data_IF_315421683497
#
_entry.id   IF_315421683497
#
_cell.length_a   1.000
_cell.length_b   1.000
_cell.length_c   1.000
_cell.angle_alpha   90.00
_cell.angle_beta   90.00
_cell.angle_gamma   90.00
#
_symmetry.space_group_name_H-M   'P 1'
#
loop_
_entity.id
_entity.type
_entity.pdbx_description
1 polymer ?
#
# COMPACT_ATOMS: atom_id res chain seq x y z
N UNK A 1 -3.62 6.26 28.91
CA UNK A 1 -4.22 5.76 28.04
C UNK A 1 -4.32 4.93 27.09
N UNK A 2 -4.68 4.05 26.56
CA UNK A 2 -4.37 2.73 26.47
C UNK A 2 -4.33 3.26 24.85
N UNK A 3 -3.19 2.64 24.38
CA UNK A 3 -2.33 2.83 22.91
C UNK A 3 -2.81 1.88 22.20
N UNK A 4 -3.41 0.62 22.87
CA UNK A 4 -4.14 -0.48 22.07
C UNK A 4 -5.32 -0.20 21.68
N UNK A 5 -6.15 1.24 21.72
CA UNK A 5 -7.36 1.49 21.60
C UNK A 5 -6.99 2.29 19.79
N UNK A 6 -5.87 2.68 19.27
CA UNK A 6 -5.50 3.66 18.72
C UNK A 6 -5.98 3.08 16.99
N UNK A 7 -7.59 3.13 16.47
CA UNK A 7 -7.55 2.93 15.45
C UNK A 7 -6.66 3.04 14.49
N UNK A 8 -5.91 3.63 14.33
CA UNK A 8 -4.51 3.79 13.29
C UNK A 8 -3.56 2.76 13.40
N UNK A 9 -3.20 2.14 14.52
CA UNK A 9 -2.63 1.02 15.10
C UNK A 9 -3.19 -0.11 14.19
N UNK A 10 -4.72 -0.35 14.78
CA UNK A 10 -5.45 -1.46 13.80
C UNK A 10 -5.06 -1.37 12.06
N UNK A 11 -5.46 -0.37 12.09
CA UNK A 11 -5.14 -0.19 10.09
C UNK A 11 -3.59 -0.25 10.25
N UNK A 12 -2.94 -0.09 10.69
CA UNK A 12 -0.80 -0.26 10.40
C UNK A 12 -1.21 -2.02 10.65
N UNK A 13 -1.55 -2.56 11.54
CA UNK A 13 -1.63 -4.10 11.53
C UNK A 13 -2.02 -4.91 10.54
N UNK A 14 -3.16 -4.14 9.68
CA UNK A 14 -3.97 -4.80 8.88
C UNK A 14 -3.10 -4.97 7.42
N UNK A 15 -2.12 -3.41 7.01
CA UNK A 15 -1.63 -3.19 6.16
C UNK A 15 -0.66 -4.12 6.13
N UNK A 16 0.05 -4.19 7.57
CA UNK A 16 1.36 -5.36 7.50
C UNK A 16 1.16 -6.60 6.64
N UNK A 17 -0.46 -7.24 7.46
CA UNK A 17 -0.72 -8.26 7.32
C UNK A 17 -1.08 -8.90 5.81
N UNK A 18 -1.20 -7.96 4.91
CA UNK A 18 -1.36 -7.54 3.65
C UNK A 18 -0.22 -7.34 2.81
N UNK A 19 0.82 -6.62 3.57
CA UNK A 19 1.67 -6.31 2.51
C UNK A 19 2.39 -8.06 2.72
N UNK A 20 2.34 -8.77 3.66
CA UNK A 20 2.57 -10.35 4.11
C UNK A 20 2.55 -11.09 2.86
N UNK A 21 1.37 -10.86 2.70
CA UNK A 21 0.51 -11.71 1.64
C UNK A 21 1.28 -11.67 -0.04
N UNK A 22 1.27 -9.96 -0.29
CA UNK A 22 1.90 -9.57 -1.40
C UNK A 22 3.52 -9.99 -1.16
N UNK A 23 4.07 -9.83 -0.49
CA UNK A 23 5.37 -10.15 -0.79
C UNK A 23 5.46 -11.54 -1.00
N UNK A 24 4.43 -12.67 -0.53
CA UNK A 24 4.28 -14.05 -1.00
C UNK A 24 4.09 -14.04 -2.59
N UNK A 25 3.44 -13.35 -3.14
CA UNK A 25 3.06 -13.21 -4.69
C UNK A 25 4.54 -12.99 -5.34
N UNK A 26 5.26 -11.77 -4.49
CA UNK A 26 6.31 -11.07 -5.38
C UNK A 26 7.55 -12.37 -5.36
N UNK A 27 7.70 -12.73 -4.28
CA UNK A 27 8.98 -13.84 -4.18
C UNK A 27 8.57 -14.58 -4.93
N UNK A 28 7.34 -14.84 -4.97
CA UNK A 28 7.05 -16.77 -6.18
C UNK A 28 7.47 -15.88 -7.56
N UNK A 29 6.79 -14.72 -7.96
CA UNK A 29 7.34 -14.35 -9.53
C UNK A 29 8.61 -14.27 -9.79
N UNK A 30 9.49 -13.30 -8.75
CA UNK A 30 10.73 -13.43 -8.52
C UNK A 30 11.36 -15.09 -9.38
N UNK A 31 10.87 -16.00 -8.39
CA UNK A 31 11.80 -17.70 -8.65
C UNK A 31 11.14 -18.06 -9.77
N UNK A 32 10.21 -17.78 -10.37
CA UNK A 32 9.63 -18.01 -11.75
C UNK A 32 8.71 -17.03 -12.72
N UNK A 33 7.76 -17.74 -13.67
CA UNK A 33 6.92 -16.83 -14.50
C UNK A 33 5.56 -17.34 -13.68
N UNK A 34 4.71 -16.45 -13.03
CA UNK A 34 3.36 -16.51 -12.86
C UNK A 34 2.45 -16.59 -13.58
N UNK A 35 1.45 -18.13 -13.35
CA UNK A 35 0.08 -18.43 -14.33
C UNK A 35 -0.42 -17.54 -14.57
N UNK A 36 -1.57 -17.23 -15.44
CA UNK A 36 -2.16 -16.40 -15.70
C UNK A 36 -3.42 -16.31 -13.86
N UNK A 37 -3.41 -17.06 -13.52
CA UNK A 37 -4.64 -17.36 -12.07
C UNK A 37 -3.49 -16.22 -10.80
N UNK A 38 -2.43 -16.71 -10.59
CA UNK A 38 -1.07 -16.22 -10.10
C UNK A 38 -0.83 -14.81 -10.40
N UNK A 39 -0.87 -14.58 -11.26
CA UNK A 39 -0.94 -12.75 -11.95
C UNK A 39 -1.99 -12.05 -11.09
N UNK A 40 -3.13 -12.70 -11.55
CA UNK A 40 -4.57 -11.91 -11.08
C UNK A 40 -4.57 -12.00 -9.69
N UNK A 41 -4.20 -13.25 -8.76
CA UNK A 41 -3.69 -13.30 -7.46
C UNK A 41 -2.69 -12.16 -7.13
N UNK A 42 -2.25 -11.72 -7.51
CA UNK A 42 -0.72 -10.78 -7.38
C UNK A 42 -1.57 -9.53 -7.26
N UNK A 43 -2.14 -9.16 -8.39
CA UNK A 43 -3.07 -7.71 -8.77
C UNK A 43 -4.12 -7.82 -7.68
N UNK A 44 -4.31 -8.22 -7.03
CA UNK A 44 -5.76 -8.31 -6.22
C UNK A 44 -5.00 -8.19 -4.99
N UNK A 45 -4.07 -9.01 -4.72
CA UNK A 45 -2.70 -8.55 -3.89
C UNK A 45 -2.24 -7.20 -3.58
N UNK A 46 -2.25 -6.60 -4.61
CA UNK A 46 -1.43 -4.98 -4.37
C UNK A 46 -2.58 -4.19 -4.13
N UNK A 47 -4.09 -4.30 -4.81
CA UNK A 47 -5.51 -3.51 -4.83
C UNK A 47 -5.36 -3.68 -3.47
N UNK A 48 -5.47 -4.72 -2.67
CA UNK A 48 -6.20 -4.68 -1.18
C UNK A 48 -5.19 -3.96 -0.16
N UNK A 49 -3.80 -4.27 -0.96
CA UNK A 49 -2.21 -3.78 0.16
C UNK A 49 -2.46 -2.34 0.01
N UNK A 50 -2.57 -1.89 -1.28
CA UNK A 50 -2.73 -0.22 -1.12
C UNK A 50 -3.88 0.32 -0.70
N UNK A 51 -5.10 -0.70 -0.66
CA UNK A 51 -6.60 0.23 0.28
C UNK A 51 -6.17 0.41 1.71
N UNK A 52 -5.12 -0.31 2.22
CA UNK A 52 -4.96 -0.80 3.56
C UNK A 52 -4.07 0.14 3.86
N UNK A 53 -2.95 0.26 3.03
CA UNK A 53 -1.93 1.15 3.02
C UNK A 53 -2.13 2.70 3.35
N UNK A 54 -3.06 3.40 1.95
CA UNK A 54 -3.87 4.49 2.25
C UNK A 54 -4.83 4.98 3.19
N UNK A 55 -5.70 3.52 3.94
CA UNK A 55 -6.52 3.68 5.21
C UNK A 55 -5.59 3.88 6.53
N UNK A 56 -4.06 3.40 6.60
CA UNK A 56 -3.46 3.62 7.59
C UNK A 56 -2.66 5.02 7.94
N UNK A 57 -2.27 5.42 6.20
CA UNK A 57 -1.76 6.86 6.11
C UNK A 57 -2.67 8.02 6.65
N UNK A 58 -3.75 7.93 6.24
CA UNK A 58 -5.23 8.42 6.41
C UNK A 58 -5.38 8.53 8.15
N UNK A 59 -5.58 7.55 8.51
CA UNK A 59 -6.03 7.40 9.77
C UNK A 59 -4.88 7.63 10.81
N UNK A 60 -3.66 7.39 11.01
CA UNK A 60 -2.46 8.39 11.02
C UNK A 60 -2.62 9.73 10.96
N UNK A 61 -2.37 10.24 10.10
CA UNK A 61 -2.68 12.02 9.72
C UNK A 61 -4.17 12.15 10.03
N UNK A 62 -4.83 11.73 10.01
CA UNK A 62 -6.20 12.02 10.98
C UNK A 62 -5.90 12.46 12.30
N UNK A 63 -4.82 11.44 12.89
CA UNK A 63 -4.36 12.13 14.78
C UNK A 63 -3.45 13.12 14.70
N UNK A 64 -3.34 13.69 13.73
CA UNK A 64 -2.69 15.20 13.49
C UNK A 64 -3.20 16.29 12.54
N UNK A 65 -4.90 16.40 13.19
CA UNK A 65 -5.71 17.09 12.83
C UNK A 65 -5.79 17.07 11.14
N UNK A 66 -5.45 16.12 9.88
CA UNK A 66 -5.12 16.47 9.14
C UNK A 66 -6.81 15.88 8.72
N UNK A 67 -7.62 16.72 7.51
CA UNK A 67 -9.14 16.16 7.02
C UNK A 67 -8.43 15.71 5.91
N UNK A 68 -8.58 14.54 6.25
CA UNK A 68 -8.94 14.06 4.53
C UNK A 68 -10.00 12.84 4.05
N UNK A 69 -10.35 12.84 2.87
CA UNK A 69 -11.29 12.15 2.52
C UNK A 69 -10.97 10.52 1.55
N UNK A 70 -9.98 10.54 0.62
CA UNK A 70 -9.87 9.80 -0.19
C UNK A 70 -8.11 9.26 0.20
N UNK A 71 -7.96 8.48 -1.09
CA UNK A 71 -6.40 7.82 -1.56
C UNK A 71 -5.69 9.25 -1.71
N UNK A 72 -5.70 9.86 -3.13
CA UNK A 72 -5.06 11.23 -3.38
C UNK A 72 -4.80 12.24 -2.55
N UNK A 73 -5.96 12.78 -1.80
CA UNK A 73 -5.46 13.77 -0.71
C UNK A 73 -4.52 13.34 0.06
N UNK A 74 -4.95 12.38 0.49
CA UNK A 74 -4.26 11.44 1.73
C UNK A 74 -2.86 10.87 1.03
N UNK A 75 -2.40 10.50 -0.32
CA UNK A 75 -1.25 10.76 -0.69
C UNK A 75 -0.47 11.84 -0.63
N UNK A 76 -0.94 12.97 -0.85
CA UNK A 76 0.04 14.35 -1.25
C UNK A 76 -0.08 15.13 -0.02
N UNK A 77 -0.81 14.84 1.11
CA UNK A 77 -0.74 14.91 2.43
C UNK A 77 0.54 14.18 2.44
N UNK A 78 0.79 12.54 2.77
CA UNK A 78 1.62 11.75 3.12
C UNK A 78 2.93 12.17 2.69
N UNK A 79 3.10 12.64 1.39
CA UNK A 79 4.52 13.21 0.78
C UNK A 79 4.51 14.49 1.49
N UNK A 80 4.01 15.20 1.61
CA UNK A 80 4.03 16.58 2.37
C UNK A 80 4.67 16.23 3.49
N UNK A 81 4.30 15.65 4.40
CA UNK A 81 4.82 15.30 5.81
C UNK A 81 5.96 14.23 5.68
N UNK A 82 6.53 14.09 4.97
CA UNK A 82 7.54 13.06 4.76
C UNK A 82 7.13 11.72 5.09
N UNK A 83 6.08 10.96 5.41
CA UNK A 83 5.95 9.67 5.26
C UNK A 83 5.86 8.44 4.28
N UNK A 84 5.83 8.77 3.04
CA UNK A 84 6.35 8.60 1.79
C UNK A 84 7.29 9.47 1.06
N UNK A 85 7.98 9.02 0.04
CA UNK A 85 8.99 9.73 -0.25
C UNK A 85 8.84 9.92 -1.79
N UNK A 86 8.16 9.19 -2.60
CA UNK A 86 7.96 9.02 -3.82
C UNK A 86 6.43 9.20 -4.14
N UNK A 87 5.63 10.35 -3.79
CA UNK A 87 3.90 10.71 -4.21
C UNK A 87 4.03 10.41 -5.33
N UNK A 88 4.59 10.60 -6.56
CA UNK A 88 4.55 10.22 -8.30
C UNK A 88 4.28 8.43 -8.01
N UNK A 89 4.98 7.42 -7.68
CA UNK A 89 4.16 6.20 -7.48
C UNK A 89 3.46 6.19 -6.67
N UNK A 90 3.47 6.67 -5.71
CA UNK A 90 2.00 6.47 -5.11
C UNK A 90 0.45 6.96 -5.59
N UNK A 91 0.81 7.92 -6.43
CA UNK A 91 -0.37 8.59 -7.52
C UNK A 91 -0.50 7.50 -8.53
N UNK A 92 0.69 6.65 -9.38
CA UNK A 92 0.25 6.11 -10.16
C UNK A 92 -0.43 4.87 -9.59
N UNK A 93 -0.20 4.21 -8.71
CA UNK A 93 -1.06 3.03 -8.11
C UNK A 93 -1.73 3.46 -7.66
N UNK A 94 -2.57 4.50 -7.14
CA UNK A 94 -4.21 5.00 -7.73
C UNK A 94 -4.39 4.64 -9.05
N UNK A 95 -4.11 5.31 -10.00
CA UNK A 95 -4.26 5.44 -11.33
C UNK A 95 -4.27 3.57 -11.95
N UNK A 96 -3.42 2.89 -11.88
CA UNK A 96 -3.93 1.50 -11.53
C UNK A 96 -4.62 0.64 -10.95
N UNK A 97 -4.82 1.01 -9.45
CA UNK A 97 -6.16 0.46 -8.96
C UNK A 97 -7.37 1.06 -9.91
N UNK A 98 -7.48 1.87 -10.58
CA UNK A 98 -9.10 2.36 -10.95
C UNK A 98 -8.65 1.64 -12.29
N UNK A 99 -8.06 1.08 -12.90
CA UNK A 99 -7.55 0.02 -14.07
C UNK A 99 -7.70 -0.99 -13.67
N UNK A 100 -7.51 -1.62 -13.06
CA UNK A 100 -7.57 -3.07 -12.67
C UNK A 100 -9.12 -3.25 -12.17
N UNK A 101 -10.26 -2.60 -12.15
CA UNK A 101 -11.43 -2.81 -12.19
C UNK A 101 -11.95 -2.93 -13.68
N UNK A 102 -10.98 -3.07 -14.72
CA UNK A 102 -11.48 -3.37 -16.02
C UNK A 102 -10.10 -4.40 -16.37
N UNK A 103 -10.57 -5.70 -15.30
CA UNK A 103 -9.73 -7.00 -15.17
C UNK A 103 -9.48 -7.84 -16.81
N UNK A 104 -10.24 -7.26 -17.62
CA UNK A 104 -10.23 -8.11 -18.85
C UNK A 104 -8.99 -7.43 -19.95
N UNK A 105 -8.50 -6.34 -19.51
CA UNK A 105 -7.33 -6.07 -20.25
C UNK A 105 -5.77 -6.77 -19.89
N UNK A 106 -5.65 -7.86 -20.34
CA UNK A 106 -4.36 -8.05 -20.26
C UNK A 106 -3.30 -7.75 -20.63
N UNK A 107 -3.07 -6.22 -21.08
CA UNK A 107 -2.47 -5.11 -21.06
C UNK A 107 -1.91 -4.48 -20.12
N UNK A 108 -3.24 -4.49 -19.47
CA UNK A 108 -3.21 -3.93 -17.57
C UNK A 108 -3.10 -4.55 -17.23
N UNK A 109 -2.98 -5.79 -17.31
CA UNK A 109 -2.45 -6.61 -16.35
C UNK A 109 -0.80 -6.82 -15.98
N UNK A 110 -0.55 -7.08 -17.84
CA UNK A 110 1.15 -7.05 -17.20
C UNK A 110 1.47 -6.11 -16.82
N UNK A 111 1.15 -4.66 -17.26
CA UNK A 111 1.47 -3.17 -16.87
C UNK A 111 1.71 -3.54 -15.00
N UNK A 112 0.46 -3.73 -14.45
CA UNK A 112 0.25 -3.71 -13.06
C UNK A 112 1.20 -4.63 -12.49
N UNK A 113 1.54 -5.96 -13.28
CA UNK A 113 2.20 -6.72 -12.34
C UNK A 113 3.83 -6.30 -12.42
N UNK A 114 4.13 -5.78 -13.53
CA UNK A 114 5.34 -5.15 -13.73
C UNK A 114 5.61 -3.90 -12.65
N UNK A 115 4.56 -3.17 -12.55
CA UNK A 115 4.97 -2.10 -11.68
C UNK A 115 4.43 -2.81 -10.04
N UNK A 116 4.45 -3.51 -9.75
CA UNK A 116 4.10 -3.82 -8.77
C UNK A 116 5.96 -4.65 -7.98
N UNK A 117 6.20 -5.80 -9.56
CA UNK A 117 7.42 -6.16 -8.81
C UNK A 117 8.55 -5.30 -8.95
N UNK A 118 8.41 -3.97 -9.70
CA UNK A 118 9.98 -2.97 -9.61
C UNK A 118 9.48 -1.61 -9.36
N UNK A 119 8.56 -1.46 -8.74
CA UNK A 119 8.39 -0.20 -7.95
C UNK A 119 7.38 -0.08 -6.70
N UNK A 120 6.46 -0.91 -7.00
CA UNK A 120 5.14 -1.10 -5.85
C UNK A 120 5.68 -1.59 -4.40
N UNK A 121 6.19 -2.28 -4.33
CA UNK A 121 6.44 -3.45 -3.60
C UNK A 121 7.25 -2.59 -2.79
N UNK A 122 8.42 -2.07 -2.95
CA UNK A 122 9.45 -1.50 -2.43
C UNK A 122 8.92 -0.33 -1.65
N UNK A 123 7.99 0.19 -2.41
CA UNK A 123 7.34 1.30 -1.83
C UNK A 123 6.36 0.98 -0.43
N UNK A 124 6.01 0.19 -0.57
CA UNK A 124 4.84 -0.24 0.50
C UNK A 124 5.61 -0.90 1.40
N UNK A 125 6.70 -1.47 1.48
CA UNK A 125 8.57 -1.91 2.04
C UNK A 125 9.02 -0.58 3.24
N UNK A 126 8.97 0.30 2.14
CA UNK A 126 9.75 1.61 2.95
C UNK A 126 8.23 2.35 3.65
N UNK A 127 6.95 2.38 3.23
CA UNK A 127 5.99 3.03 4.17
C UNK A 127 5.77 2.07 5.36
N UNK A 128 6.18 1.15 4.72
CA UNK A 128 5.68 -0.25 6.37
C UNK A 128 6.51 -0.12 7.62
N UNK A 129 8.15 -0.07 6.73
CA UNK A 129 9.31 0.95 7.79
C UNK A 129 8.95 2.13 8.66
N UNK A 130 8.20 3.17 7.79
CA UNK A 130 8.01 4.01 8.86
C UNK A 130 6.45 4.00 9.68
N UNK A 131 6.08 3.53 9.27
CA UNK A 131 4.61 2.97 10.21
C UNK A 131 5.24 2.87 11.21
N UNK A 132 6.04 1.22 10.88
CA UNK A 132 6.48 0.92 12.34
C UNK A 132 7.26 1.86 13.56
N UNK A 133 8.33 2.31 12.72
CA UNK A 133 9.40 3.48 13.33
C UNK A 133 7.84 4.66 14.36
N UNK A 134 6.83 4.73 13.56
CA UNK A 134 5.89 5.55 14.56
C UNK A 134 4.73 5.23 15.15
N UNK A 135 4.96 3.63 15.22
CA UNK A 135 4.33 2.78 16.34
C UNK A 135 4.92 3.07 17.55
N UNK A 136 6.50 2.69 17.48
CA UNK A 136 7.56 2.75 18.47
C UNK A 136 7.52 4.19 19.14
N UNK A 137 7.35 5.38 18.88
CA UNK A 137 7.54 6.54 18.78
C UNK A 137 6.37 6.98 19.71
N UNK A 138 4.88 6.86 19.34
CA UNK A 138 3.98 6.96 19.67
C UNK A 138 3.76 5.67 21.28
N UNK A 139 4.20 4.39 21.13
CA UNK A 139 4.50 3.46 22.46
C UNK A 139 5.23 4.42 23.55
N UNK A 140 6.01 5.42 23.53
CA UNK A 140 7.31 5.63 24.46
C UNK A 140 6.34 7.34 25.23
#
# INVERSE_FOLDING_TARGET
>A
MDYQDSRWIQRADSFRKAFSRLKEGVDLARQRELSDLEAQGLIQGFEYTHELAWNALKDFLQTQEFKLYGSRDTTRAAFKEGLIENGEAWMEMIRHRNLTTHTYNESVAKEVVSAVLNTYFSEFETLLGKIEYLKQEQSL
#
